data_IF_479231619934
#
_entry.id   IF_479231619934
#
_cell.length_a   1.000
_cell.length_b   1.000
_cell.length_c   1.000
_cell.angle_alpha   90.00
_cell.angle_beta   90.00
_cell.angle_gamma   90.00
#
_symmetry.space_group_name_H-M   'P 1'
#
loop_
_entity.id
_entity.type
_entity.pdbx_description
1 polymer ?
#
# COMPACT_ATOMS: atom_id res chain seq x y z
N UNK A 1 12.34 5.83 9.88
CA UNK A 1 10.75 6.65 9.87
C UNK A 1 9.45 5.61 10.66
N UNK A 2 8.77 6.03 11.21
CA UNK A 2 7.75 5.30 11.74
C UNK A 2 7.14 4.30 10.97
N UNK A 3 6.50 3.32 11.12
CA UNK A 3 5.95 2.40 10.51
C UNK A 3 4.37 3.10 9.78
N UNK A 4 3.52 4.12 10.45
CA UNK A 4 2.49 4.83 10.12
C UNK A 4 2.75 5.67 9.01
N UNK A 5 3.91 6.22 9.16
CA UNK A 5 4.29 7.21 7.92
C UNK A 5 4.70 6.18 6.87
N UNK A 6 4.89 5.16 7.17
CA UNK A 6 5.76 4.71 5.67
C UNK A 6 4.13 3.93 5.12
N UNK A 7 2.68 3.29 6.17
CA UNK A 7 1.81 2.91 5.89
C UNK A 7 0.99 4.18 5.03
N UNK A 8 1.06 5.10 5.97
CA UNK A 8 0.62 6.30 5.14
C UNK A 8 1.23 7.01 3.63
N UNK A 9 2.32 6.93 3.30
CA UNK A 9 3.15 6.93 2.01
C UNK A 9 2.69 6.30 1.00
N UNK A 10 2.43 4.63 1.55
CA UNK A 10 2.22 3.71 0.57
C UNK A 10 1.02 3.51 -0.28
N UNK A 11 -0.08 3.75 1.01
CA UNK A 11 -1.48 4.19 0.73
C UNK A 11 -1.94 5.27 -0.45
N UNK A 12 -1.24 6.41 0.00
CA UNK A 12 -1.17 7.80 -0.39
C UNK A 12 -0.46 7.79 -2.21
N UNK A 13 0.63 7.11 -2.55
CA UNK A 13 1.08 6.85 -3.71
C UNK A 13 0.30 6.11 -4.44
N UNK A 14 -0.67 4.67 -4.13
CA UNK A 14 -1.56 3.68 -4.52
C UNK A 14 -2.45 4.68 -5.14
N UNK A 15 -2.82 5.72 -4.03
CA UNK A 15 -4.33 6.51 -4.46
C UNK A 15 -3.62 7.67 -5.60
N UNK A 16 -2.82 8.19 -5.77
CA UNK A 16 -1.61 8.92 -6.45
C UNK A 16 -1.72 8.47 -7.92
N UNK A 17 -1.48 7.24 -8.31
CA UNK A 17 -0.81 6.46 -9.46
C UNK A 17 -1.95 6.83 -10.17
N UNK A 18 -1.75 6.83 -11.53
CA UNK A 18 -2.59 6.71 -12.89
C UNK A 18 -2.60 5.72 -13.83
N UNK A 19 -3.51 4.93 -13.69
CA UNK A 19 -4.69 4.88 -12.63
C UNK A 19 -4.68 4.97 -11.16
N UNK A 20 -5.70 5.40 -11.19
CA UNK A 20 -5.76 4.85 -9.50
C UNK A 20 -5.92 3.87 -9.04
N UNK A 21 -5.05 2.98 -7.73
CA UNK A 21 -4.88 1.75 -7.93
C UNK A 21 -6.17 1.06 -6.52
N UNK A 22 -7.48 1.44 -7.28
CA UNK A 22 -8.39 0.93 -6.61
C UNK A 22 -8.96 -0.61 -7.24
N UNK A 23 -9.48 -1.75 -6.46
CA UNK A 23 -10.27 -3.00 -7.02
C UNK A 23 -8.81 -3.78 -8.12
N UNK A 24 -9.60 -3.61 -9.32
CA UNK A 24 -9.11 -4.34 -10.53
C UNK A 24 -7.90 -3.36 -11.17
N UNK A 25 -7.74 -2.15 -10.83
CA UNK A 25 -6.74 -1.48 -11.09
C UNK A 25 -5.47 -1.41 -9.95
N UNK A 26 -4.20 -2.70 -10.40
CA UNK A 26 -3.37 -2.89 -9.36
C UNK A 26 -1.90 -2.49 -9.95
N UNK A 27 -1.27 -2.70 -9.14
CA UNK A 27 0.54 -2.19 -9.64
C UNK A 27 1.13 -3.29 -8.85
N UNK A 28 2.34 -3.63 -8.96
CA UNK A 28 3.16 -4.70 -8.24
C UNK A 28 3.49 -4.19 -7.67
N UNK A 29 4.00 -5.28 -6.53
CA UNK A 29 3.65 -4.58 -5.25
C UNK A 29 5.42 -4.12 -4.75
N UNK A 30 6.14 -4.54 -5.74
CA UNK A 30 7.88 -3.83 -5.55
C UNK A 30 7.64 -2.68 -5.71
N UNK A 31 6.49 -1.98 -6.50
CA UNK A 31 6.66 -0.58 -6.60
C UNK A 31 6.17 -0.10 -5.34
N UNK A 32 5.84 -0.19 -4.22
CA UNK A 32 5.20 0.06 -2.88
C UNK A 32 6.17 1.22 -2.43
N UNK A 33 7.66 0.46 -2.55
CA UNK A 33 8.64 0.93 -1.78
C UNK A 33 9.43 1.79 -2.21
N UNK A 34 9.37 1.84 -3.77
CA UNK A 34 9.88 2.97 -5.12
C UNK A 34 9.83 4.80 -4.09
N UNK A 35 9.03 4.83 -3.37
CA UNK A 35 8.89 6.18 -3.46
C UNK A 35 9.51 6.24 -1.41
N UNK A 36 9.96 5.39 -1.00
CA UNK A 36 10.61 5.29 0.54
C UNK A 36 12.32 5.39 0.03
N UNK A 37 12.66 6.34 1.27
CA UNK A 37 14.31 6.33 1.31
C UNK A 37 15.14 5.21 1.24
N UNK A 38 16.25 5.33 0.32
CA UNK A 38 16.84 3.94 0.00
C UNK A 38 16.79 3.14 1.16
N UNK A 39 17.59 3.52 2.16
CA UNK A 39 17.52 2.93 3.71
C UNK A 39 16.65 2.39 4.35
N UNK A 40 15.30 2.07 4.01
CA UNK A 40 14.36 1.70 4.49
C UNK A 40 13.84 0.42 3.53
N UNK A 41 14.23 0.24 1.99
CA UNK A 41 14.20 -0.43 1.51
C UNK A 41 14.49 -1.86 1.77
N UNK A 42 13.74 -3.29 1.55
CA UNK A 42 14.52 -4.33 2.53
C UNK A 42 14.10 -4.54 3.80
N UNK A 43 13.65 -3.60 4.52
CA UNK A 43 13.82 -3.63 6.28
C UNK A 43 12.25 -4.17 6.63
N UNK A 44 12.70 -4.69 7.78
CA UNK A 44 11.62 -5.27 8.24
C UNK A 44 10.67 -4.22 9.09
N UNK A 45 10.78 -3.12 9.44
CA UNK A 45 9.71 -2.39 9.57
C UNK A 45 9.02 -1.82 8.11
N UNK A 46 9.19 -2.01 7.06
CA UNK A 46 8.38 -1.71 5.72
C UNK A 46 7.93 -2.92 5.50
N UNK A 47 8.40 -4.02 5.73
CA UNK A 47 7.71 -5.93 5.75
C UNK A 47 6.43 -5.41 6.73
N UNK A 48 6.82 -5.30 8.44
CA UNK A 48 5.44 -5.18 9.21
C UNK A 48 4.63 -3.90 8.41
N UNK A 49 5.05 -2.85 7.46
CA UNK A 49 3.83 -1.78 7.50
C UNK A 49 3.27 -2.86 6.69
N UNK A 50 3.43 -3.18 5.26
CA UNK A 50 2.84 -3.86 4.40
C UNK A 50 1.92 -5.05 4.87
N UNK A 51 2.85 -5.51 5.70
CA UNK A 51 1.54 -6.88 6.24
C UNK A 51 0.74 -6.15 7.35
N UNK A 52 0.87 -5.44 7.97
CA UNK A 52 -0.25 -4.90 8.77
C UNK A 52 -1.31 -4.14 7.86
N UNK A 53 -1.19 -3.65 6.79
CA UNK A 53 -1.83 -3.07 5.99
C UNK A 53 -3.07 -3.90 5.08
N UNK A 54 -2.50 -5.38 5.12
CA UNK A 54 -2.96 -6.51 4.17
C UNK A 54 -4.11 -6.66 5.45
N UNK A 55 -3.18 -7.03 6.80
CA UNK A 55 -4.33 -7.46 8.00
C UNK A 55 -5.47 -7.03 8.21
N UNK A 56 -5.72 -5.60 7.80
CA UNK A 56 -6.44 -4.69 7.98
C UNK A 56 -7.21 -4.57 6.86
N UNK A 57 -6.86 -5.12 6.00
CA UNK A 57 -8.44 -5.42 4.22
C UNK A 57 -8.09 -4.10 3.31
N UNK A 58 -6.70 -2.89 4.16
CA UNK A 58 -6.69 -2.21 3.39
C UNK A 58 -5.77 -2.23 1.20
N UNK A 59 -5.41 -3.33 1.62
CA UNK A 59 -4.83 -4.18 0.34
C UNK A 59 -5.51 -5.22 -0.08
N UNK A 60 -5.37 -5.22 -1.25
CA UNK A 60 -5.98 -6.41 -1.87
C UNK A 60 -4.74 -6.91 -2.37
N UNK A 61 -4.22 -8.04 -2.54
CA UNK A 61 -3.06 -9.04 -3.02
C UNK A 61 -3.58 -9.85 -4.09
N UNK A 62 -2.69 -10.05 -5.35
CA UNK A 62 -2.79 -11.39 -6.09
C UNK A 62 -1.38 -11.55 -6.76
N UNK A 63 -1.09 -12.69 -6.96
CA UNK A 63 -0.17 -13.15 -7.42
C UNK A 63 -0.57 -12.80 -9.02
N UNK A 64 0.35 -12.54 -10.19
CA UNK A 64 0.10 -12.71 -11.33
C UNK A 64 1.78 -12.65 -12.20
N UNK A 65 1.60 -13.69 -12.96
CA UNK A 65 2.82 -14.18 -13.08
C UNK A 65 3.89 -14.26 -12.81
N UNK A 66 3.96 -14.91 -12.03
CA UNK A 66 4.92 -14.94 -10.71
C UNK A 66 5.49 -13.84 -10.25
N UNK A 67 5.10 -12.38 -10.20
CA UNK A 67 4.77 -11.57 -9.32
C UNK A 67 3.73 -10.96 -9.00
N UNK A 68 4.06 -10.78 -7.24
CA UNK A 68 2.68 -9.92 -6.50
C UNK A 68 2.14 -8.40 -6.64
N UNK A 69 0.76 -8.35 -7.25
CA UNK A 69 0.30 -7.06 -6.95
C UNK A 69 -0.71 -6.47 -6.10
N UNK A 70 -0.52 -5.53 -5.55
CA UNK A 70 -1.55 -5.11 -5.07
C UNK A 70 -2.13 -4.01 -5.52
N UNK A 71 -3.78 -3.65 -4.55
CA UNK A 71 -4.45 -2.74 -4.93
C UNK A 71 -5.06 -2.09 -3.60
N UNK A 72 -5.35 -1.05 -3.75
CA UNK A 72 -6.55 -0.31 -2.56
C UNK A 72 -7.49 -1.01 -2.40
N UNK A 73 -8.27 -1.51 -1.43
CA UNK A 73 -9.61 -2.50 -0.77
C UNK A 73 -10.76 -1.09 -1.03
N UNK A 74 -11.50 -1.37 -2.35
CA UNK A 74 -12.77 -0.11 -2.04
C UNK A 74 -13.39 -0.62 -1.10
N UNK A 75 -13.76 -1.52 -0.64
CA UNK A 75 -14.96 -2.26 0.70
C UNK A 75 -13.80 -1.23 2.11
N UNK A 76 -12.92 -0.94 2.01
CA UNK A 76 -12.56 0.17 3.00
C UNK A 76 -11.73 0.99 2.59
N UNK A 77 -12.68 1.97 2.11
CA UNK A 77 -12.28 3.06 1.37
C UNK A 77 -12.40 4.49 2.33
N UNK A 78 -13.65 4.04 3.11
CA UNK A 78 -14.20 5.00 4.35
C UNK A 78 -12.87 4.73 5.60
N UNK A 79 -12.11 3.86 5.79
CA UNK A 79 -11.56 3.24 6.68
C UNK A 79 -10.24 3.68 6.31
N UNK A 80 -9.97 3.66 5.05
CA UNK A 80 -8.51 3.94 4.60
C UNK A 80 -8.43 5.84 4.77
N UNK A 81 -9.51 6.29 4.39
CA UNK A 81 -9.91 7.99 4.34
C UNK A 81 -9.00 8.11 6.01
N UNK A 82 -10.44 7.49 6.98
CA UNK A 82 -9.97 7.67 8.55
C UNK A 82 -8.67 7.93 8.54
N UNK A 83 -8.00 6.46 8.28
CA UNK A 83 -6.48 5.86 8.44
C UNK A 83 -5.84 7.32 8.37
N UNK A 84 -5.89 7.70 7.35
CA UNK A 84 -5.16 8.62 6.17
C UNK A 84 -5.34 10.38 6.88
N UNK A 85 -6.27 10.53 7.22
CA UNK A 85 -7.12 11.70 8.40
C UNK A 85 -7.43 12.52 7.08
N UNK A 86 -8.62 12.08 5.46
CA UNK A 86 -8.60 12.81 5.08
C UNK A 86 -10.25 13.46 5.30
N UNK A 87 -10.88 12.51 6.30
CA UNK A 87 -12.05 12.88 6.44
C UNK A 87 -12.38 14.42 7.52
#
# INVERSE_FOLDING_TARGET
MEKRLIQEKILRKLMAMKPHKWGNSHTEEKNLVKGLPGHLRGTKIVDKAIEELNQLDFLIRLKKTGEWHVSLNPRKKEEIYRFLGIY
#
